data_IF_501073119260
#
_entry.id   IF_501073119260
#
_cell.length_a   1.000
_cell.length_b   1.000
_cell.length_c   1.000
_cell.angle_alpha   90.00
_cell.angle_beta   90.00
_cell.angle_gamma   90.00
#
_symmetry.space_group_name_H-M   'P 1'
#
loop_
_entity.id
_entity.type
_entity.pdbx_description
1 polymer ?
#
# COMPACT_ATOMS: atom_id res chain seq x y z
N UNK A 1 -9.50 -11.95 24.94
CA UNK A 1 -9.93 -11.44 25.98
C UNK A 1 -9.77 -9.96 25.95
N UNK A 2 -11.29 -9.23 26.11
CA UNK A 2 -11.19 -7.94 25.98
C UNK A 2 -10.98 -7.19 27.27
N UNK A 3 -10.20 -5.91 27.30
CA UNK A 3 -9.45 -5.00 28.46
C UNK A 3 -9.90 -3.95 28.16
N UNK A 4 -11.20 -3.10 28.63
CA UNK A 4 -11.49 -1.84 28.34
C UNK A 4 -10.98 -0.79 29.21
N UNK A 5 -10.23 0.27 28.33
CA UNK A 5 -9.15 1.28 28.46
C UNK A 5 -10.03 2.54 28.40
N UNK A 6 -11.62 2.61 27.96
CA UNK A 6 -11.59 4.19 28.10
C UNK A 6 -11.84 4.13 26.62
N UNK A 7 -11.89 5.95 26.25
CA UNK A 7 -11.48 7.07 25.32
C UNK A 7 -10.12 7.32 26.12
N UNK A 8 -9.12 6.95 24.50
CA UNK A 8 -8.16 7.34 25.07
C UNK A 8 -7.56 8.53 23.77
N UNK A 9 -6.48 9.60 24.23
CA UNK A 9 -6.30 10.59 22.75
C UNK A 9 -5.55 9.53 21.91
N UNK A 10 -5.86 8.97 20.69
CA UNK A 10 -5.15 8.98 19.39
C UNK A 10 -4.80 10.05 18.63
N UNK A 11 -3.60 10.14 18.42
CA UNK A 11 -3.05 10.79 17.42
C UNK A 11 -2.87 10.47 15.93
N UNK A 12 -2.89 11.27 15.01
CA UNK A 12 -3.01 10.56 13.25
C UNK A 12 -2.32 11.65 12.83
N UNK A 13 -1.92 11.67 11.51
CA UNK A 13 -1.01 12.60 10.71
C UNK A 13 -1.43 14.00 10.68
N UNK A 14 -3.04 13.62 10.85
CA UNK A 14 -4.07 15.40 11.07
C UNK A 14 -4.63 15.42 11.77
N UNK A 15 -4.84 14.56 13.02
CA UNK A 15 -6.44 14.41 14.07
C UNK A 15 -5.32 14.16 15.12
N UNK A 16 -6.58 14.60 15.94
CA UNK A 16 -6.12 14.55 17.67
C UNK A 16 -7.40 14.03 17.70
N UNK A 17 -7.83 12.37 18.06
CA UNK A 17 -9.20 12.37 18.71
C UNK A 17 -9.30 11.89 20.27
N UNK A 18 -9.35 12.74 20.77
CA UNK A 18 -9.75 12.95 22.45
C UNK A 18 -10.87 13.28 22.88
N UNK A 19 -10.85 13.04 24.20
CA UNK A 19 -12.02 12.88 25.09
C UNK A 19 -12.86 14.63 24.96
N UNK A 20 -13.96 15.02 24.40
CA UNK A 20 -14.91 16.20 24.63
C UNK A 20 -14.49 16.90 26.22
N UNK A 21 -14.37 17.90 25.96
CA UNK A 21 -14.15 19.23 26.99
C UNK A 21 -15.05 20.27 27.04
N UNK A 22 -16.24 20.58 28.22
CA UNK A 22 -17.15 21.68 27.96
C UNK A 22 -17.05 22.55 26.97
N UNK A 23 -16.32 23.01 26.45
CA UNK A 23 -15.46 23.87 26.07
C UNK A 23 -16.22 23.92 24.24
N UNK A 24 -15.78 22.55 24.42
CA UNK A 24 -16.23 22.10 22.70
C UNK A 24 -17.54 22.65 22.31
N UNK A 25 -18.36 22.88 22.83
CA UNK A 25 -19.39 23.08 22.56
C UNK A 25 -19.96 24.24 21.52
N UNK A 26 -19.38 24.91 21.65
CA UNK A 26 -19.77 25.95 20.75
C UNK A 26 -19.15 25.37 19.10
N UNK A 27 -17.63 24.98 19.10
CA UNK A 27 -16.94 24.52 17.85
C UNK A 27 -18.38 23.11 17.08
N UNK A 28 -18.83 22.49 17.95
CA UNK A 28 -19.75 21.31 18.19
C UNK A 28 -20.70 21.85 17.32
N UNK A 29 -21.19 22.97 18.02
CA UNK A 29 -22.70 23.35 17.30
C UNK A 29 -22.38 24.23 15.97
N UNK A 30 -21.63 24.86 15.58
CA UNK A 30 -20.87 25.89 14.82
C UNK A 30 -20.61 24.90 13.64
N UNK A 31 -19.72 23.72 13.96
CA UNK A 31 -18.68 22.99 13.01
C UNK A 31 -19.59 22.00 11.98
N UNK A 32 -20.71 21.11 13.17
CA UNK A 32 -21.35 20.52 12.62
C UNK A 32 -22.97 20.09 13.06
N UNK A 33 -23.14 19.82 14.08
CA UNK A 33 -24.35 19.57 15.11
C UNK A 33 -25.60 20.58 14.51
N UNK A 34 -25.33 21.85 14.23
CA UNK A 34 -26.79 22.32 13.82
C UNK A 34 -26.61 22.74 12.34
N UNK A 35 -25.69 21.98 11.65
CA UNK A 35 -26.45 21.72 10.21
C UNK A 35 -27.33 20.63 9.97
N UNK A 36 -28.97 20.79 9.17
CA UNK A 36 -29.28 19.69 8.49
C UNK A 36 -28.78 18.30 7.53
N UNK A 37 -27.89 18.97 7.18
CA UNK A 37 -27.42 18.17 6.07
C UNK A 37 -26.59 17.29 6.95
N UNK A 38 -25.63 17.51 8.15
CA UNK A 38 -24.81 16.34 8.78
C UNK A 38 -25.89 15.69 9.23
N UNK A 39 -27.04 15.83 9.63
CA UNK A 39 -28.02 15.35 10.36
C UNK A 39 -28.69 14.37 9.96
N UNK A 40 -29.11 14.72 9.02
CA UNK A 40 -30.19 14.04 7.86
C UNK A 40 -30.33 12.51 7.86
N UNK A 41 -28.76 12.13 7.93
CA UNK A 41 -28.84 10.27 8.20
C UNK A 41 -28.69 9.77 9.82
N UNK A 42 -28.64 10.76 10.46
CA UNK A 42 -28.37 10.76 11.87
C UNK A 42 -29.72 10.40 13.00
N UNK A 43 -29.66 9.87 14.12
CA UNK A 43 -30.86 9.07 14.92
C UNK A 43 -31.27 10.37 15.57
N UNK A 44 -30.35 11.65 15.65
CA UNK A 44 -30.68 12.74 16.73
C UNK A 44 -31.09 14.26 15.50
N UNK A 45 -31.51 14.57 15.65
CA UNK A 45 -32.10 16.54 14.92
C UNK A 45 -30.73 17.32 15.41
N UNK A 46 -30.67 17.87 14.20
CA UNK A 46 -30.03 19.45 14.41
C UNK A 46 -30.44 19.96 15.52
N UNK A 47 -29.28 20.56 16.23
CA UNK A 47 -29.20 21.23 17.72
C UNK A 47 -29.73 22.50 17.02
N UNK A 48 -30.54 23.00 17.63
CA UNK A 48 -31.19 24.24 17.71
C UNK A 48 -30.44 25.58 17.94
N UNK A 49 -29.89 24.79 19.31
CA UNK A 49 -29.30 26.14 20.29
C UNK A 49 -27.19 25.19 20.49
N UNK A 50 -26.98 26.45 21.13
CA UNK A 50 -25.29 25.82 22.03
C UNK A 50 -25.83 25.19 22.89
N UNK A 51 -26.82 25.50 23.68
CA UNK A 51 -27.33 24.98 25.03
C UNK A 51 -27.64 23.06 24.47
N UNK A 52 -28.26 22.76 23.60
CA UNK A 52 -28.21 21.60 23.23
C UNK A 52 -26.85 20.79 23.35
N UNK A 53 -25.72 21.59 22.25
CA UNK A 53 -24.41 21.19 22.32
C UNK A 53 -23.91 20.72 23.58
N UNK A 54 -23.75 21.58 24.70
CA UNK A 54 -23.63 22.01 25.95
C UNK A 54 -24.17 20.62 26.86
N UNK A 55 -25.35 19.73 26.82
CA UNK A 55 -25.87 18.89 27.21
C UNK A 55 -25.47 17.59 26.78
N UNK A 56 -25.45 17.63 25.74
CA UNK A 56 -24.99 16.52 25.01
C UNK A 56 -23.67 16.37 25.52
N UNK A 57 -22.11 17.39 25.49
CA UNK A 57 -21.32 17.39 25.78
C UNK A 57 -21.22 16.97 27.37
N UNK A 58 -22.02 17.48 28.09
CA UNK A 58 -21.88 17.66 29.41
C UNK A 58 -22.05 16.11 29.77
N UNK A 59 -22.94 15.21 28.97
CA UNK A 59 -23.16 13.83 28.87
C UNK A 59 -22.36 13.47 28.82
N UNK A 60 -21.67 13.57 27.61
CA UNK A 60 -20.41 12.61 27.64
C UNK A 60 -19.37 12.21 28.14
N UNK A 61 -18.89 14.52 29.17
CA UNK A 61 -17.91 14.47 29.81
C UNK A 61 -17.91 13.20 31.11
N UNK A 62 -19.26 12.64 32.01
CA UNK A 62 -19.63 12.12 33.02
C UNK A 62 -19.62 10.86 32.63
N UNK A 63 -19.77 10.63 31.39
CA UNK A 63 -19.99 9.02 30.96
C UNK A 63 -18.03 8.20 30.93
N UNK A 64 -16.94 9.55 30.54
CA UNK A 64 -15.67 9.01 30.71
C UNK A 64 -14.92 8.25 31.97
N UNK A 65 -15.55 8.47 32.82
CA UNK A 65 -15.28 7.56 34.14
C UNK A 65 -15.81 6.28 33.76
N UNK A 66 -16.16 5.75 32.83
CA UNK A 66 -16.36 4.38 32.82
C UNK A 66 -15.42 3.79 31.35
N UNK A 67 -14.43 2.85 31.89
CA UNK A 67 -13.43 2.24 31.45
C UNK A 67 -14.28 1.56 30.28
N UNK A 68 -15.43 1.21 29.55
CA UNK A 68 -16.47 0.49 28.51
C UNK A 68 -16.76 1.53 27.44
N UNK A 69 -16.48 3.07 28.20
CA UNK A 69 -17.63 4.38 27.16
C UNK A 69 -15.94 4.68 26.18
N UNK A 70 -16.34 4.76 24.65
CA UNK A 70 -15.72 5.01 23.79
C UNK A 70 -16.11 6.44 22.91
N UNK A 71 -15.96 7.37 22.90
CA UNK A 71 -16.32 8.71 22.30
C UNK A 71 -15.15 9.40 22.04
N UNK A 72 -15.01 9.81 20.94
CA UNK A 72 -14.19 10.69 20.80
C UNK A 72 -14.37 11.72 19.73
N UNK A 73 -14.11 13.35 19.84
CA UNK A 73 -13.83 14.45 19.54
C UNK A 73 -12.95 14.42 17.93
N UNK A 74 -13.13 14.40 16.89
CA UNK A 74 -12.55 14.45 16.01
C UNK A 74 -11.89 15.81 15.94
N UNK A 75 -10.95 16.13 16.17
CA UNK A 75 -10.00 17.32 16.10
C UNK A 75 -9.42 17.59 14.95
N UNK A 76 -8.93 18.48 14.40
CA UNK A 76 -8.11 18.64 13.04
C UNK A 76 -7.12 19.67 13.73
N UNK A 77 -5.71 18.69 13.74
CA UNK A 77 -4.66 19.86 14.43
C UNK A 77 -4.06 21.37 13.47
N UNK A 78 -4.48 21.27 12.04
CA UNK A 78 -4.13 22.62 11.39
C UNK A 78 -5.50 23.59 11.81
N UNK A 79 -6.00 23.12 12.28
CA UNK A 79 -7.55 24.32 13.32
C UNK A 79 -7.53 24.38 14.78
N UNK A 80 -7.15 23.59 14.97
CA UNK A 80 -7.22 23.23 16.67
C UNK A 80 -8.43 23.02 17.34
N UNK A 81 -9.14 22.86 16.54
CA UNK A 81 -10.97 22.62 16.47
C UNK A 81 -11.41 21.03 16.47
N UNK A 82 -12.43 21.29 17.42
CA UNK A 82 -13.45 19.89 16.93
C UNK A 82 -14.28 19.89 15.53
N UNK A 83 -13.98 19.04 14.56
CA UNK A 83 -14.88 19.07 13.42
C UNK A 83 -15.95 17.89 12.90
N UNK A 84 -16.17 16.94 14.36
CA UNK A 84 -16.28 15.77 14.03
C UNK A 84 -16.62 15.03 15.39
N UNK A 85 -17.61 13.84 15.53
CA UNK A 85 -16.61 13.09 16.28
C UNK A 85 -17.37 11.35 16.23
N UNK A 86 -16.63 10.67 16.83
CA UNK A 86 -16.65 9.15 16.32
C UNK A 86 -16.93 8.19 18.12
N UNK A 87 -17.59 7.27 17.71
CA UNK A 87 -17.75 6.58 18.93
C UNK A 87 -18.18 5.17 18.55
N UNK A 88 -18.07 4.57 19.45
CA UNK A 88 -18.88 2.63 19.57
C UNK A 88 -20.13 3.35 20.24
N UNK A 89 -21.44 3.23 19.68
CA UNK A 89 -22.32 3.11 19.34
C UNK A 89 -23.40 2.05 20.13
N UNK A 90 -22.89 0.73 19.95
CA UNK A 90 -23.14 -0.39 20.82
C UNK A 90 -22.02 -1.35 20.72
N UNK A 91 -21.94 -2.20 22.00
CA UNK A 91 -21.30 -3.32 22.47
C UNK A 91 -21.90 -4.57 22.70
N UNK A 92 -20.85 -6.04 22.42
CA UNK A 92 -21.18 -7.14 22.38
C UNK A 92 -20.26 -7.69 22.77
N UNK A 93 -19.74 -7.82 24.53
CA UNK A 93 -18.58 -8.37 24.93
C UNK A 93 -18.37 -10.06 24.64
N UNK A 94 -19.33 -10.32 24.91
CA UNK A 94 -19.57 -11.94 24.72
C UNK A 94 -19.33 -12.26 22.99
N UNK A 95 -19.20 -11.59 22.27
CA UNK A 95 -18.88 -11.83 20.94
C UNK A 95 -17.83 -10.76 20.51
N UNK A 96 -16.58 -10.44 21.37
CA UNK A 96 -16.17 -9.12 21.18
C UNK A 96 -16.07 -8.13 19.76
N UNK A 97 -17.46 -7.57 20.29
CA UNK A 97 -17.94 -6.72 19.02
C UNK A 97 -17.67 -5.24 19.62
N UNK A 98 -17.83 -4.13 18.48
CA UNK A 98 -17.88 -3.02 18.29
C UNK A 98 -18.71 -2.40 17.31
N UNK A 99 -19.45 -1.89 18.09
CA UNK A 99 -20.03 -0.90 16.19
C UNK A 99 -20.00 0.30 16.90
N UNK A 100 -19.05 1.28 15.28
CA UNK A 100 -19.00 2.28 15.22
C UNK A 100 -20.13 3.51 14.70
N UNK A 101 -20.08 4.59 15.58
CA UNK A 101 -21.15 5.42 14.64
C UNK A 101 -19.98 6.54 14.28
N UNK A 102 -20.27 7.33 13.31
CA UNK A 102 -19.60 8.85 13.38
C UNK A 102 -19.96 9.95 12.79
N UNK A 103 -19.54 11.31 12.24
CA UNK A 103 -20.24 12.36 11.89
C UNK A 103 -19.61 13.44 11.93
N UNK A 104 -19.18 14.18 10.46
CA UNK A 104 -18.14 15.12 10.17
C UNK A 104 -18.85 16.16 9.45
N UNK A 105 -18.44 17.34 9.87
CA UNK A 105 -19.27 18.93 9.07
C UNK A 105 -18.73 18.42 7.86
N UNK A 106 -19.97 19.18 7.30
CA UNK A 106 -20.27 19.57 5.58
C UNK A 106 -19.01 19.83 5.28
N UNK A 107 -18.12 20.73 5.47
CA UNK A 107 -16.72 21.89 5.18
C UNK A 107 -15.29 21.04 5.02
N UNK A 108 -15.75 19.33 5.66
CA UNK A 108 -14.56 18.60 5.62
C UNK A 108 -14.79 16.82 5.00
N UNK A 109 -15.90 17.15 4.24
CA UNK A 109 -16.53 15.93 3.71
C UNK A 109 -15.98 15.83 2.27
N UNK A 110 -15.54 14.53 2.23
CA UNK A 110 -14.73 14.01 0.91
C UNK A 110 -12.77 14.47 0.87
N UNK A 111 -12.67 14.61 2.22
CA UNK A 111 -10.88 14.92 2.55
C UNK A 111 -10.54 13.91 3.17
N UNK A 112 -10.94 12.98 3.59
CA UNK A 112 -10.51 11.66 3.62
C UNK A 112 -10.37 11.45 5.60
N UNK A 113 -10.88 12.18 5.94
CA UNK A 113 -10.80 12.73 7.48
C UNK A 113 -11.61 11.47 8.32
N UNK A 114 -12.57 11.35 7.48
CA UNK A 114 -13.58 10.39 8.54
C UNK A 114 -12.63 8.94 8.56
N UNK A 115 -12.44 8.37 7.15
CA UNK A 115 -11.26 7.10 6.94
C UNK A 115 -10.29 7.65 7.71
N UNK A 116 -9.38 8.25 7.80
CA UNK A 116 -8.25 8.68 8.74
C UNK A 116 -8.63 8.05 10.41
N UNK A 117 -9.74 9.00 10.45
CA UNK A 117 -10.33 8.67 12.21
C UNK A 117 -10.84 7.27 11.86
N UNK A 118 -12.04 6.60 11.65
CA UNK A 118 -12.14 5.19 12.10
C UNK A 118 -11.07 4.05 11.50
N UNK A 119 -10.35 4.39 10.85
CA UNK A 119 -9.11 3.96 10.58
C UNK A 119 -8.10 3.58 12.21
N UNK A 120 -8.08 4.96 12.74
CA UNK A 120 -7.07 4.80 13.87
C UNK A 120 -8.08 4.36 15.26
N UNK A 121 -9.13 4.28 15.62
CA UNK A 121 -10.14 3.74 16.69
C UNK A 121 -10.58 1.93 15.94
N UNK A 122 -10.31 1.73 14.87
CA UNK A 122 -10.70 0.49 14.76
C UNK A 122 -9.06 -0.10 15.49
N UNK A 123 -7.66 0.46 14.64
CA UNK A 123 -6.91 0.01 15.13
C UNK A 123 -6.68 -0.21 16.81
N UNK A 124 -6.83 1.07 17.39
CA UNK A 124 -7.34 1.06 18.91
C UNK A 124 -7.92 -0.10 19.44
N UNK A 125 -9.21 -0.56 19.03
CA UNK A 125 -9.71 -1.40 19.24
C UNK A 125 -9.90 -2.76 19.05
N UNK A 126 -8.59 -2.92 18.03
CA UNK A 126 -8.27 -4.22 17.75
C UNK A 126 -6.84 -3.98 18.59
N UNK A 127 -5.56 -3.37 18.75
CA UNK A 127 -4.75 -3.61 19.29
C UNK A 127 -4.70 -3.78 21.42
N UNK A 128 -5.41 -2.60 21.72
CA UNK A 128 -5.24 -2.00 22.98
C UNK A 128 -6.62 -2.68 23.88
N UNK A 129 -7.38 -2.56 22.99
CA UNK A 129 -9.01 -3.03 23.76
C UNK A 129 -8.94 -4.15 23.53
N UNK A 130 -8.53 -5.28 22.58
CA UNK A 130 -9.00 -6.67 22.24
C UNK A 130 -9.91 -7.13 21.49
N UNK A 131 -10.60 -6.09 20.93
CA UNK A 131 -12.04 -6.65 20.10
C UNK A 131 -11.48 -7.81 19.17
N UNK A 132 -12.68 -8.41 18.53
CA UNK A 132 -12.16 -9.66 17.83
C UNK A 132 -13.43 -9.05 16.75
N UNK A 133 -13.84 -7.63 16.51
CA UNK A 133 -14.71 -7.78 15.37
C UNK A 133 -15.12 -5.85 15.63
N UNK A 134 -15.24 -5.59 14.49
CA UNK A 134 -15.63 -3.72 14.44
C UNK A 134 -16.34 -3.64 13.54
N UNK A 135 -17.27 -3.41 13.62
CA UNK A 135 -18.57 -3.20 12.86
C UNK A 135 -19.10 -1.63 13.16
N UNK A 136 -19.77 -1.49 11.52
CA UNK A 136 -20.33 0.05 11.35
C UNK A 136 -21.55 -0.33 10.00
N UNK A 137 -22.48 0.79 10.48
CA UNK A 137 -23.88 0.15 9.25
C UNK A 137 -24.22 1.76 9.00
N UNK A 138 -24.97 2.08 8.04
CA UNK A 138 -25.18 3.19 7.38
C UNK A 138 -26.97 3.22 6.48
N UNK A 139 -27.53 4.22 5.98
CA UNK A 139 -28.70 4.29 5.13
C UNK A 139 -28.37 4.39 3.96
N UNK A 140 -28.81 3.02 3.05
CA UNK A 140 -28.67 2.62 1.82
C UNK A 140 -28.10 4.07 0.92
N UNK A 141 -29.21 4.80 0.98
CA UNK A 141 -29.30 6.75 0.91
C UNK A 141 -27.78 7.76 0.72
N UNK A 142 -27.43 7.01 2.08
CA UNK A 142 -25.87 7.52 2.08
C UNK A 142 -24.66 6.77 1.69
N UNK A 143 -24.33 6.45 0.78
CA UNK A 143 -23.75 5.86 -0.16
C UNK A 143 -22.20 6.51 0.23
N UNK A 144 -22.09 7.57 0.64
CA UNK A 144 -20.28 8.31 1.35
C UNK A 144 -20.03 7.44 2.30
N UNK A 145 -20.72 7.15 3.44
CA UNK A 145 -20.42 6.49 4.88
C UNK A 145 -19.91 5.50 4.67
N UNK A 146 -20.73 4.07 3.55
CA UNK A 146 -20.36 3.02 3.31
C UNK A 146 -18.82 3.02 2.63
N UNK A 147 -18.67 4.39 1.57
CA UNK A 147 -17.48 4.24 1.16
C UNK A 147 -16.12 4.76 1.77
N UNK A 148 -16.55 4.95 3.38
CA UNK A 148 -15.48 5.31 4.49
C UNK A 148 -15.13 3.98 5.02
N UNK A 149 -16.40 2.70 5.04
CA UNK A 149 -16.20 1.46 5.86
C UNK A 149 -15.19 0.75 4.89
N UNK A 150 -15.58 1.05 3.72
CA UNK A 150 -14.71 -0.10 2.95
C UNK A 150 -13.29 0.30 2.89
N UNK A 151 -13.08 2.16 2.50
CA UNK A 151 -11.78 2.19 2.53
C UNK A 151 -11.08 1.95 4.06
N UNK A 152 -11.82 1.37 5.02
CA UNK A 152 -11.17 0.60 6.20
C UNK A 152 -10.93 -0.81 6.28
N UNK A 153 -11.05 -1.19 5.15
CA UNK A 153 -11.25 -2.23 4.73
C UNK A 153 -11.97 -3.75 5.59
N UNK A 154 -13.73 -2.56 6.07
CA UNK A 154 -14.51 -3.54 6.14
C UNK A 154 -15.38 -3.74 5.40
N UNK A 155 -15.97 -5.11 5.39
CA UNK A 155 -16.33 -6.00 4.47
C UNK A 155 -18.22 -5.84 4.35
N UNK A 156 -18.37 -5.74 3.27
CA UNK A 156 -20.20 -5.47 3.42
C UNK A 156 -20.37 -7.00 3.77
N UNK A 157 -21.85 -7.19 4.73
CA UNK A 157 -22.28 -8.36 4.79
C UNK A 157 -23.53 -8.29 4.39
N UNK A 158 -24.32 -7.31 3.84
CA UNK A 158 -25.71 -7.39 3.61
C UNK A 158 -26.52 -6.17 4.28
N UNK A 159 -27.99 -5.89 3.64
CA UNK A 159 -28.61 -4.93 3.65
C UNK A 159 -30.25 -5.68 4.38
N UNK A 160 -30.44 -5.01 5.78
CA UNK A 160 -31.23 -5.18 6.24
C UNK A 160 -32.52 -4.56 6.43
N UNK A 161 -33.79 -5.00 6.10
CA UNK A 161 -34.77 -3.46 5.71
C UNK A 161 -35.68 -3.10 6.29
N UNK A 162 -36.12 -1.60 6.48
CA UNK A 162 -36.55 -1.68 7.61
C UNK A 162 -36.08 -1.53 9.27
N UNK A 163 -35.05 -1.71 9.27
CA UNK A 163 -34.85 -2.31 10.68
C UNK A 163 -33.80 -1.23 11.66
N UNK A 164 -33.77 0.13 11.05
CA UNK A 164 -32.97 1.29 11.78
C UNK A 164 -33.97 2.95 11.25
N UNK A 165 -33.60 3.96 11.94
CA UNK A 165 -34.17 4.69 12.37
C UNK A 165 -33.51 6.10 11.98
N UNK A 166 -33.87 7.13 11.41
CA UNK A 166 -32.61 8.72 11.09
C UNK A 166 -33.59 9.22 11.04
N UNK A 167 -33.47 10.48 10.77
CA UNK A 167 -34.04 11.71 10.30
C UNK A 167 -35.20 11.90 9.22
N UNK A 168 -34.90 10.35 8.49
CA UNK A 168 -35.74 10.95 7.45
C UNK A 168 -36.63 9.54 7.32
N UNK A 169 -37.08 9.27 8.76
CA UNK A 169 -37.59 7.60 9.02
C UNK A 169 -37.49 6.81 9.43
N UNK A 170 -37.95 5.63 9.32
CA UNK A 170 -37.70 4.51 8.97
C UNK A 170 -36.96 4.40 7.76
N UNK A 171 -35.87 3.49 8.00
CA UNK A 171 -34.60 3.05 6.88
C UNK A 171 -34.13 1.65 6.63
N UNK A 172 -33.62 1.23 5.64
CA UNK A 172 -33.11 -0.30 5.55
C UNK A 172 -31.24 0.36 6.10
N UNK A 173 -30.31 -1.05 6.51
CA UNK A 173 -28.94 -0.89 6.73
C UNK A 173 -28.27 -1.44 6.30
N UNK A 174 -27.36 -1.06 5.61
CA UNK A 174 -26.27 -1.85 4.92
C UNK A 174 -25.06 -1.87 6.51
N UNK A 175 -24.92 -2.94 6.26
CA UNK A 175 -24.24 -3.69 7.46
C UNK A 175 -22.90 -3.73 6.72
N UNK A 176 -21.73 -3.57 7.58
CA UNK A 176 -20.24 -3.59 7.06
C UNK A 176 -19.58 -4.08 8.63
N UNK A 177 -18.28 -5.06 8.66
CA UNK A 177 -17.39 -5.38 9.78
C UNK A 177 -16.33 -5.26 9.18
N UNK A 178 -15.45 -5.70 10.08
CA UNK A 178 -14.06 -6.45 9.76
C UNK A 178 -13.99 -6.85 10.98
N UNK A 179 -12.54 -8.26 11.13
CA UNK A 179 -12.48 -9.31 11.82
C UNK A 179 -10.92 -8.41 12.04
N UNK A 180 -10.55 -8.53 13.45
CA UNK A 180 -9.26 -8.73 14.02
C UNK A 180 -8.45 -9.33 12.85
N UNK A 181 -8.54 -11.12 12.86
CA UNK A 181 -7.69 -12.04 11.97
C UNK A 181 -7.91 -11.17 10.22
N UNK A 182 -8.74 -10.23 9.88
CA UNK A 182 -8.26 -9.54 8.23
C UNK A 182 -7.87 -8.34 8.49
N UNK A 183 -7.86 -7.98 10.09
CA UNK A 183 -7.52 -6.50 9.95
C UNK A 183 -5.59 -6.22 9.65
N UNK A 184 -4.98 -5.76 8.73
CA UNK A 184 -3.87 -4.99 8.19
C UNK A 184 -4.03 -3.92 8.49
N UNK A 185 -2.76 -3.43 9.54
CA UNK A 185 -2.47 -1.91 9.55
C UNK A 185 -2.50 -1.42 8.35
N UNK A 186 -3.51 -0.65 8.61
CA UNK A 186 -3.82 0.47 7.17
C UNK A 186 -2.48 0.72 6.50
N UNK A 187 -1.21 0.22 5.92
CA UNK A 187 -0.07 0.86 5.49
C UNK A 187 -0.55 2.15 4.69
N UNK A 188 -0.73 3.18 5.19
CA UNK A 188 -0.39 4.61 5.08
C UNK A 188 0.96 4.69 4.98
N UNK A 189 1.38 4.36 4.10
CA UNK A 189 2.94 3.87 3.12
C UNK A 189 3.86 5.05 3.22
N UNK A 190 3.20 6.46 3.19
CA UNK A 190 3.92 7.51 2.56
C UNK A 190 4.03 8.62 3.58
N UNK A 191 2.35 9.04 4.33
CA UNK A 191 2.48 9.85 4.87
C UNK A 191 3.68 10.03 6.25
N UNK A 192 3.83 9.43 6.89
CA UNK A 192 4.55 9.30 8.49
C UNK A 192 6.28 8.60 8.09
N UNK A 193 6.53 8.85 6.69
CA UNK A 193 7.95 8.72 7.02
C UNK A 193 8.98 10.06 6.73
N UNK A 194 9.36 10.17 7.99
CA UNK A 194 10.41 11.13 7.71
C UNK A 194 12.00 10.75 7.56
N UNK A 195 12.47 11.06 6.15
CA UNK A 195 13.55 10.75 5.47
C UNK A 195 14.02 11.75 5.03
N UNK A 196 15.42 11.85 4.89
CA UNK A 196 16.42 13.09 4.11
C UNK A 196 16.92 12.76 3.15
N UNK A 197 17.10 11.30 2.23
CA UNK A 197 17.71 11.05 0.89
C UNK A 197 16.23 9.70 1.15
N UNK A 198 16.80 9.28 -0.81
CA UNK A 198 16.05 8.05 -0.99
C UNK A 198 16.60 6.74 -0.23
N UNK A 199 18.00 6.38 0.15
CA UNK A 199 18.69 5.40 1.02
C UNK A 199 17.68 5.27 2.39
N UNK A 200 17.53 6.56 2.79
CA UNK A 200 16.96 6.54 4.17
C UNK A 200 15.35 5.89 4.11
N UNK A 201 14.89 6.45 2.93
CA UNK A 201 13.23 6.29 2.34
C UNK A 201 13.10 4.56 1.99
N UNK A 202 14.03 4.02 1.65
CA UNK A 202 14.56 2.58 0.90
C UNK A 202 14.29 1.75 2.33
N UNK A 203 15.29 2.40 3.30
CA UNK A 203 15.39 1.75 4.55
C UNK A 203 14.05 1.25 5.12
N UNK A 204 13.20 2.46 5.70
CA UNK A 204 12.01 2.58 6.34
C UNK A 204 11.25 1.67 5.53
N UNK A 205 11.00 2.06 4.22
CA UNK A 205 10.23 1.01 3.24
C UNK A 205 10.12 -0.10 3.54
N UNK A 206 11.21 -0.82 3.74
CA UNK A 206 11.53 -2.46 3.78
C UNK A 206 11.14 -2.89 5.26
N UNK A 207 11.80 -1.81 6.03
CA UNK A 207 11.63 -2.46 7.65
C UNK A 207 9.62 -2.69 7.66
N UNK A 208 8.63 -2.14 6.85
CA UNK A 208 7.88 -2.36 6.62
C UNK A 208 6.67 -3.14 5.67
N UNK A 209 7.40 -3.01 4.67
CA UNK A 209 7.29 -4.21 3.56
C UNK A 209 7.93 -5.52 3.60
N UNK A 210 7.10 -6.62 3.65
CA UNK A 210 7.42 -8.31 3.24
C UNK A 210 7.67 -8.07 2.12
N UNK A 211 9.27 -7.81 1.42
CA UNK A 211 9.92 -8.32 0.31
C UNK A 211 9.60 -10.06 -0.27
N UNK A 212 9.83 -10.66 1.12
CA UNK A 212 10.30 -12.28 1.29
C UNK A 212 9.14 -13.14 0.73
N UNK A 213 8.23 -12.35 0.65
CA UNK A 213 7.09 -13.18 -0.33
C UNK A 213 6.20 -13.10 -1.30
N UNK A 214 7.05 -11.64 -2.08
CA UNK A 214 6.27 -11.43 -2.80
C UNK A 214 6.16 -11.67 -4.14
N UNK A 215 7.26 -12.23 -4.91
CA UNK A 215 7.52 -13.29 -5.71
C UNK A 215 6.66 -14.52 -5.90
N UNK A 216 6.83 -15.10 -4.44
CA UNK A 216 6.09 -16.33 -4.27
C UNK A 216 5.08 -16.59 -3.83
N UNK A 217 4.23 -15.85 -3.62
CA UNK A 217 2.78 -15.51 -2.49
C UNK A 217 1.50 -16.07 -3.58
N UNK A 218 2.02 -16.33 -4.49
CA UNK A 218 0.73 -16.48 -5.39
C UNK A 218 1.37 -17.23 -7.03
N UNK A 219 0.29 -18.12 -7.62
CA UNK A 219 0.96 -18.48 -9.30
C UNK A 219 0.64 -17.30 -10.00
N UNK A 220 -0.36 -16.25 -10.10
CA UNK A 220 -0.26 -14.67 -10.80
C UNK A 220 1.09 -13.92 -10.46
N UNK A 221 1.72 -14.07 -9.29
CA UNK A 221 3.21 -13.33 -8.59
C UNK A 221 4.30 -14.23 -9.21
N UNK A 222 4.16 -15.46 -9.00
CA UNK A 222 5.24 -16.06 -9.53
C UNK A 222 5.31 -15.68 -11.24
N UNK A 223 5.01 -15.09 -12.54
CA UNK A 223 4.70 -14.93 -13.07
C UNK A 223 6.23 -14.11 -14.26
N UNK A 224 5.86 -13.05 -12.74
CA UNK A 224 7.25 -11.97 -13.12
C UNK A 224 8.50 -13.08 -12.84
N UNK A 225 8.76 -13.49 -11.85
CA UNK A 225 10.00 -14.29 -11.60
C UNK A 225 10.41 -15.34 -12.59
N UNK A 226 9.02 -16.00 -13.34
CA UNK A 226 9.77 -17.34 -14.21
C UNK A 226 9.78 -16.58 -15.32
N UNK A 227 8.91 -15.12 -15.71
CA UNK A 227 9.98 -14.44 -17.21
C UNK A 227 10.75 -13.92 -16.55
N UNK A 228 11.54 -13.08 -16.00
CA UNK A 228 12.46 -12.83 -15.60
C UNK A 228 13.61 -13.71 -15.66
N UNK A 229 13.68 -14.85 -14.71
CA UNK A 229 14.73 -16.25 -15.07
C UNK A 229 14.69 -16.43 -16.25
N UNK A 230 14.30 -16.75 -17.44
CA UNK A 230 13.97 -17.15 -18.46
C UNK A 230 14.65 -16.08 -19.63
N UNK A 231 14.49 -14.95 -18.99
CA UNK A 231 15.53 -13.97 -19.99
C UNK A 231 16.59 -13.87 -19.81
N UNK A 232 17.09 -13.98 -18.70
CA UNK A 232 18.17 -13.83 -17.39
C UNK A 232 19.21 -15.17 -18.12
N UNK A 233 18.28 -16.13 -18.32
CA UNK A 233 19.13 -17.56 -18.92
C UNK A 233 19.06 -17.62 -20.06
N UNK A 234 19.25 -16.90 -21.08
CA UNK A 234 19.64 -16.45 -22.56
C UNK A 234 20.81 -16.19 -22.49
N UNK A 235 21.40 -15.75 -21.48
CA UNK A 235 22.69 -14.68 -21.55
C UNK A 235 23.52 -15.35 -20.75
N UNK A 236 23.41 -16.48 -19.94
CA UNK A 236 23.99 -17.09 -19.30
C UNK A 236 25.07 -18.19 -19.69
N UNK A 237 26.12 -18.25 -20.17
CA UNK A 237 27.21 -19.27 -20.64
C UNK A 237 27.23 -19.69 -18.79
N UNK A 238 27.97 -21.25 -18.83
CA UNK A 238 28.62 -21.60 -17.76
C UNK A 238 29.97 -21.24 -17.64
N UNK A 239 29.69 -20.43 -15.77
CA UNK A 239 30.87 -20.09 -14.85
C UNK A 239 30.33 -18.48 -15.03
N UNK A 240 29.08 -17.96 -15.80
CA UNK A 240 29.37 -16.76 -15.71
C UNK A 240 28.88 -16.24 -14.03
N UNK A 241 29.62 -14.97 -14.37
CA UNK A 241 29.56 -14.05 -12.90
C UNK A 241 28.11 -12.88 -13.05
N UNK A 242 27.40 -13.30 -12.16
CA UNK A 242 26.17 -12.45 -11.93
C UNK A 242 26.51 -11.63 -10.78
N UNK A 243 26.01 -10.20 -11.00
CA UNK A 243 25.80 -9.02 -10.15
C UNK A 243 24.28 -8.57 -10.09
N UNK A 244 23.60 -8.76 -8.80
CA UNK A 244 22.44 -8.78 -8.17
C UNK A 244 22.31 -7.33 -7.27
N UNK A 245 21.97 -6.00 -7.99
CA UNK A 245 22.13 -5.06 -7.70
C UNK A 245 21.03 -4.38 -7.15
N UNK A 246 20.22 -4.34 -5.81
CA UNK A 246 19.26 -4.21 -5.23
C UNK A 246 18.12 -5.63 -5.06
N UNK A 247 19.01 -7.05 -4.02
CA UNK A 247 18.84 -7.88 -4.35
C UNK A 247 17.45 -8.07 -3.53
N UNK A 248 16.90 -7.28 -3.06
CA UNK A 248 15.68 -7.40 -2.22
C UNK A 248 16.28 -8.78 -0.70
N UNK A 249 15.10 -9.19 -1.02
CA UNK A 249 15.24 -10.74 -0.14
C UNK A 249 16.21 -11.80 -0.80
N UNK A 250 16.53 -11.48 -2.14
CA UNK A 250 17.49 -13.10 -2.61
C UNK A 250 16.73 -13.58 -3.78
N UNK A 251 15.89 -13.61 -3.95
CA UNK A 251 15.16 -14.48 -4.74
C UNK A 251 15.86 -14.90 -6.16
N UNK A 252 16.49 -14.07 -6.79
CA UNK A 252 16.87 -14.04 -7.96
C UNK A 252 18.80 -14.98 -7.69
N UNK A 253 18.95 -14.00 -6.92
CA UNK A 253 20.68 -14.32 -6.03
C UNK A 253 20.48 -16.12 -6.01
N UNK A 254 19.28 -16.32 -4.64
CA UNK A 254 19.64 -17.67 -4.62
C UNK A 254 19.54 -18.64 -5.77
N UNK A 255 18.58 -18.20 -6.55
CA UNK A 255 18.02 -19.32 -7.65
C UNK A 255 19.27 -19.21 -8.49
N UNK A 256 19.95 -18.26 -9.02
CA UNK A 256 20.72 -18.81 -9.97
C UNK A 256 22.35 -19.11 -9.39
N UNK A 257 22.71 -18.99 -7.82
CA UNK A 257 23.38 -19.78 -7.03
C UNK A 257 23.45 -21.12 -7.04
N UNK A 258 22.10 -21.32 -6.45
CA UNK A 258 21.25 -23.02 -6.91
C UNK A 258 21.42 -23.50 -7.88
N UNK A 259 22.00 -22.88 -8.90
CA UNK A 259 22.41 -23.60 -10.43
C UNK A 259 23.62 -23.62 -10.66
N UNK A 260 24.70 -22.98 -9.79
CA UNK A 260 26.06 -23.07 -9.63
C UNK A 260 26.98 -21.98 -10.14
N UNK A 261 25.85 -20.79 -10.21
CA UNK A 261 26.69 -19.17 -11.09
C UNK A 261 27.28 -18.95 -9.36
N UNK A 262 28.54 -18.04 -9.99
CA UNK A 262 29.11 -17.50 -9.34
C UNK A 262 27.93 -15.69 -8.86
N UNK A 263 27.17 -15.85 -7.88
CA UNK A 263 26.58 -14.51 -7.69
C UNK A 263 27.09 -13.34 -6.40
N UNK A 264 27.75 -12.09 -7.00
CA UNK A 264 27.08 -11.45 -6.32
C UNK A 264 25.97 -10.23 -5.71
N UNK A 265 25.65 -10.20 -4.96
CA UNK A 265 24.70 -9.06 -4.44
C UNK A 265 24.84 -8.36 -3.34
N UNK A 266 24.08 -6.79 -4.31
CA UNK A 266 24.14 -5.66 -3.22
C UNK A 266 22.82 -5.18 -2.84
N UNK A 267 22.59 -5.05 -1.75
CA UNK A 267 21.35 -4.20 -1.03
C UNK A 267 21.54 -3.25 -0.04
N UNK A 268 20.90 -2.39 0.04
CA UNK A 268 20.83 -1.27 0.80
C UNK A 268 19.85 -1.57 2.33
N UNK A 269 18.80 -2.41 2.11
CA UNK A 269 17.65 -2.37 3.50
C UNK A 269 18.28 -3.09 3.84
N UNK A 270 18.86 -2.88 5.72
CA UNK A 270 18.82 -4.02 6.27
C UNK A 270 17.45 -5.45 7.00
N UNK A 271 16.53 -4.99 6.91
CA UNK A 271 15.31 -6.14 6.53
C UNK A 271 15.70 -6.83 5.61
N UNK A 272 16.02 -6.41 4.65
CA UNK A 272 16.34 -7.36 2.61
C UNK A 272 17.23 -8.46 3.12
N UNK A 273 18.23 -7.62 3.53
CA UNK A 273 19.79 -8.24 4.36
C UNK A 273 19.19 -9.39 5.10
N UNK A 274 18.83 -9.37 5.99
CA UNK A 274 18.58 -9.93 7.23
C UNK A 274 17.80 -10.84 7.05
N UNK A 275 16.27 -10.85 5.28
CA UNK A 275 16.32 -12.02 5.22
C UNK A 275 16.62 -12.76 3.97
N UNK A 276 17.38 -12.41 3.12
CA UNK A 276 18.23 -13.41 2.48
C UNK A 276 19.25 -14.03 2.84
N UNK A 277 20.38 -13.66 4.17
CA UNK A 277 20.64 -14.33 4.92
C UNK A 277 20.39 -15.50 5.55
N UNK A 278 19.19 -15.09 6.02
CA UNK A 278 18.22 -16.35 6.35
C UNK A 278 18.07 -17.38 5.81
N UNK A 279 17.96 -17.33 4.30
CA UNK A 279 17.94 -18.15 3.41
C UNK A 279 18.48 -18.87 2.67
N UNK A 280 20.28 -18.42 3.10
CA UNK A 280 21.22 -18.78 2.60
C UNK A 280 22.00 -20.18 3.29
N UNK A 281 22.67 -20.92 2.37
CA UNK A 281 23.22 -21.98 3.00
C UNK A 281 24.52 -22.35 3.04
N UNK A 282 25.45 -22.91 3.45
CA UNK A 282 27.38 -22.62 2.81
C UNK A 282 27.43 -23.31 1.97
N UNK A 283 26.50 -23.71 0.80
CA UNK A 283 26.18 -24.04 -0.36
C UNK A 283 26.17 -22.78 -1.14
N UNK A 284 25.63 -21.80 -1.14
CA UNK A 284 25.16 -20.90 -1.98
C UNK A 284 26.76 -19.75 -2.23
N UNK A 285 26.47 -19.77 -3.55
CA UNK A 285 27.75 -19.07 -3.82
C UNK A 285 27.74 -18.00 -3.89
N UNK A 286 27.29 -17.02 -2.92
CA UNK A 286 26.70 -15.76 -3.16
C UNK A 286 27.54 -15.00 -2.49
N UNK A 287 28.31 -13.63 -2.82
CA UNK A 287 28.54 -12.60 -2.06
C UNK A 287 27.74 -11.48 -2.16
N UNK A 288 27.36 -10.98 -0.66
CA UNK A 288 26.21 -10.63 -0.10
C UNK A 288 26.90 -9.17 0.72
N UNK A 289 27.07 -8.38 0.21
CA UNK A 289 27.29 -6.83 0.02
C UNK A 289 26.27 -5.98 0.76
N UNK A 290 26.48 -5.00 1.96
CA UNK A 290 25.36 -4.16 2.04
C UNK A 290 25.97 -2.60 1.02
N UNK A 291 25.07 -2.01 0.51
CA UNK A 291 25.48 -0.87 -0.08
C UNK A 291 24.50 -0.26 -1.23
N UNK A 292 25.23 1.22 -1.75
CA UNK A 292 24.18 1.95 -2.48
C UNK A 292 24.63 1.60 -3.81
N UNK A 293 23.36 1.59 -4.81
CA UNK A 293 23.27 1.31 -5.70
C UNK A 293 24.12 2.40 -6.98
N UNK A 294 24.09 3.70 -6.07
CA UNK A 294 25.04 4.95 -6.78
C UNK A 294 26.38 5.08 -6.64
N UNK A 295 27.51 4.30 -5.95
CA UNK A 295 28.67 3.43 -5.32
C UNK A 295 28.70 1.89 -5.80
N UNK A 296 28.87 1.50 -7.14
CA UNK A 296 29.38 -0.22 -7.11
C UNK A 296 31.18 0.00 -7.31
N UNK A 297 31.99 1.02 -6.57
CA UNK A 297 33.32 0.95 -6.00
C UNK A 297 33.84 -0.33 -5.50
N UNK A 298 33.05 -0.85 -5.07
CA UNK A 298 33.42 -2.45 -4.23
C UNK A 298 33.62 -3.49 -5.50
N UNK A 299 33.41 -3.28 -6.49
CA UNK A 299 33.40 -3.80 -8.20
C UNK A 299 34.38 -3.83 -8.88
N UNK A 300 34.97 -4.20 -9.22
CA UNK A 300 36.17 -3.81 -10.57
C UNK A 300 35.84 -3.91 -11.99
N UNK A 301 35.91 -2.93 -12.52
CA UNK A 301 35.30 -2.55 -14.32
C UNK A 301 35.38 -3.93 -15.33
N UNK A 302 34.23 -3.94 -15.63
CA UNK A 302 34.17 -5.19 -16.75
C UNK A 302 34.41 -6.36 -16.22
N UNK A 303 33.94 -6.86 -14.81
CA UNK A 303 33.75 -8.33 -13.82
C UNK A 303 32.74 -8.89 -14.24
N UNK A 304 31.70 -8.29 -14.74
CA UNK A 304 29.95 -9.13 -14.21
C UNK A 304 29.87 -9.64 -16.15
N UNK A 305 29.39 -10.73 -16.22
CA UNK A 305 28.69 -10.89 -17.52
C UNK A 305 27.42 -10.64 -17.43
N UNK A 306 26.53 -10.65 -15.98
CA UNK A 306 25.36 -10.42 -16.28
C UNK A 306 25.21 -9.40 -14.91
N UNK A 307 24.53 -7.95 -15.08
CA UNK A 307 24.10 -7.35 -14.17
C UNK A 307 22.55 -6.39 -13.98
N UNK A 308 22.07 -7.46 -12.72
CA UNK A 308 20.51 -6.92 -12.57
C UNK A 308 20.02 -5.98 -12.14
N UNK A 309 19.39 -4.91 -12.24
CA UNK A 309 19.09 -3.58 -11.62
C UNK A 309 17.78 -3.58 -11.45
N UNK A 310 17.39 -4.50 -10.18
CA UNK A 310 15.92 -4.97 -9.92
C UNK A 310 15.34 -4.18 -8.57
N UNK A 311 15.40 -2.73 -8.48
CA UNK A 311 14.70 -2.17 -7.46
C UNK A 311 15.27 -0.74 -7.49
N UNK A 312 16.70 -0.07 -7.88
CA UNK A 312 17.11 0.96 -7.80
C UNK A 312 16.60 2.11 -8.41
N UNK A 313 16.11 1.98 -10.02
CA UNK A 313 15.82 2.74 -10.55
C UNK A 313 14.00 2.94 -10.30
N UNK A 314 13.32 2.14 -9.37
CA UNK A 314 12.26 2.40 -8.95
C UNK A 314 11.93 2.88 -7.55
N UNK A 315 13.15 3.34 -6.88
CA UNK A 315 13.90 4.06 -5.56
C UNK A 315 14.21 5.25 -5.72
N UNK A 316 14.88 5.38 -6.49
CA UNK A 316 15.44 6.84 -6.98
C UNK A 316 15.05 7.76 -7.85
N UNK A 317 14.68 9.06 -7.22
CA UNK A 317 13.48 10.09 -7.47
C UNK A 317 14.20 10.76 -8.42
N UNK A 318 15.41 11.21 -8.36
CA UNK A 318 15.94 12.11 -9.03
C UNK A 318 17.00 11.55 -10.57
N UNK A 319 16.28 11.89 -11.45
CA UNK A 319 16.64 11.56 -12.62
C UNK A 319 18.43 11.29 -12.91
N UNK A 320 19.16 12.56 -12.12
CA UNK A 320 20.66 12.68 -12.11
C UNK A 320 21.35 10.99 -11.23
N UNK A 321 20.65 10.91 -10.26
CA UNK A 321 20.63 9.57 -9.76
C UNK A 321 20.49 8.38 -10.32
N UNK A 322 19.93 8.30 -11.04
CA UNK A 322 18.97 7.52 -12.24
C UNK A 322 20.24 6.67 -13.53
N UNK A 323 20.65 7.65 -13.74
CA UNK A 323 21.64 7.98 -14.49
C UNK A 323 22.95 7.69 -14.00
N UNK A 324 23.28 8.12 -12.70
CA UNK A 324 24.49 7.35 -11.95
C UNK A 324 24.68 5.57 -11.60
N UNK A 325 23.75 5.52 -11.43
CA UNK A 325 22.95 4.35 -11.46
C UNK A 325 23.26 3.34 -12.47
N UNK A 326 22.98 3.55 -13.66
CA UNK A 326 22.80 2.60 -14.82
C UNK A 326 24.25 3.00 -15.40
N UNK A 327 24.99 4.18 -15.06
CA UNK A 327 26.49 4.40 -15.53
C UNK A 327 27.30 3.11 -14.46
N UNK A 328 27.13 2.86 -13.08
CA UNK A 328 28.06 2.30 -12.24
C UNK A 328 27.69 0.75 -12.64
N UNK A 329 26.55 0.25 -13.01
CA UNK A 329 26.24 -0.75 -14.22
C UNK A 329 26.70 -0.95 -15.57
N UNK A 330 27.19 -0.26 -15.94
CA UNK A 330 27.73 -0.21 -17.30
C UNK A 330 29.34 -0.47 -16.83
N UNK A 331 29.68 0.17 -16.12
CA UNK A 331 31.03 0.28 -15.59
C UNK A 331 31.33 -1.37 -15.66
N UNK A 332 30.54 -2.06 -14.05
CA UNK A 332 31.16 -3.32 -13.77
C UNK A 332 30.82 -4.25 -14.72
N UNK A 333 29.63 -4.18 -16.06
CA UNK A 333 29.19 -4.85 -16.54
C UNK A 333 30.46 -5.00 -17.84
N UNK A 334 30.45 -6.43 -18.35
CA UNK A 334 31.76 -6.63 -19.50
C UNK A 334 30.98 -6.01 -20.78
N UNK A 335 32.04 -5.74 -21.97
CA UNK A 335 31.58 -4.78 -22.90
C UNK A 335 30.53 -6.15 -24.05
N UNK A 336 30.60 -7.81 -23.64
CA UNK A 336 29.86 -8.27 -24.21
C UNK A 336 28.53 -9.03 -23.34
N UNK A 337 28.41 -7.93 -21.61
CA UNK A 337 27.39 -8.14 -20.99
C UNK A 337 26.34 -7.65 -21.12
N UNK A 338 25.56 -8.15 -20.36
CA UNK A 338 23.70 -7.34 -20.66
C UNK A 338 23.24 -7.38 -19.39
N UNK A 339 22.59 -5.75 -19.06
CA UNK A 339 21.73 -5.11 -18.20
C UNK A 339 20.34 -5.80 -18.28
N UNK A 340 20.27 -5.51 -17.00
CA UNK A 340 18.59 -6.01 -17.04
C UNK A 340 18.12 -4.64 -16.27
N UNK A 341 17.11 -4.76 -16.55
CA UNK A 341 16.45 -3.05 -15.55
C UNK A 341 14.98 -3.45 -14.98
N UNK A 342 14.71 -3.20 -14.57
CA UNK A 342 13.24 -3.40 -13.82
C UNK A 342 12.93 -1.95 -13.63
N UNK A 343 11.65 -2.07 -13.85
CA UNK A 343 10.83 -0.59 -13.55
C UNK A 343 8.84 -0.98 -13.10
N UNK A 344 8.69 -0.31 -12.14
CA UNK A 344 7.25 -0.35 -12.31
C UNK A 344 6.36 0.87 -13.02
N UNK A 345 5.51 0.11 -13.48
CA UNK A 345 4.98 0.63 -15.01
C UNK A 345 3.41 1.79 -14.31
N UNK A 346 3.67 3.25 -14.92
CA UNK A 346 2.77 3.79 -14.17
C UNK A 346 1.49 3.36 -14.94
N UNK A 347 0.54 2.97 -16.07
CA UNK A 347 -0.11 2.07 -16.68
C UNK A 347 -1.34 1.80 -16.09
N UNK A 348 -0.68 0.51 -16.03
CA UNK A 348 -2.18 -0.45 -15.43
C UNK A 348 -1.88 -0.71 -13.94
N UNK A 349 -1.33 0.11 -13.53
CA UNK A 349 -0.96 0.26 -11.82
C UNK A 349 -2.20 1.03 -11.26
N UNK A 350 -2.99 1.76 -11.64
CA UNK A 350 -4.01 2.37 -11.72
C UNK A 350 -5.17 1.26 -11.56
N UNK A 351 -5.49 0.06 -12.66
CA UNK A 351 -6.29 -0.46 -13.23
C UNK A 351 -6.33 -1.98 -11.57
N UNK A 352 -4.73 -2.10 -11.61
CA UNK A 352 -4.82 -3.17 -10.48
C UNK A 352 -4.64 -2.64 -9.07
N UNK A 353 -4.64 -1.27 -8.76
CA UNK A 353 -4.77 -0.37 -7.92
C UNK A 353 -6.69 -0.57 -7.25
N UNK A 354 -7.22 -0.32 -8.43
CA UNK A 354 -8.53 -0.41 -8.49
C UNK A 354 -9.60 -1.77 -7.87
N UNK A 355 -8.64 -2.52 -8.19
CA UNK A 355 -9.22 -3.95 -8.25
C UNK A 355 -9.21 -4.16 -6.50
N UNK A 356 -7.82 -3.41 -5.92
CA UNK A 356 -7.41 -3.56 -4.35
C UNK A 356 -8.31 -2.63 -3.25
N UNK A 357 -8.97 -1.23 -4.06
CA UNK A 357 -9.51 -0.20 -3.64
C UNK A 357 -10.62 0.19 -4.78
N UNK A 358 -11.74 0.00 -4.77
CA UNK A 358 -12.75 0.15 -4.87
C UNK A 358 -13.08 1.43 -5.62
N UNK A 359 -12.49 2.03 -5.05
CA UNK A 359 -12.82 3.83 -5.94
C UNK A 359 -11.19 4.27 -6.07
N UNK A 360 -10.24 4.16 -6.48
CA UNK A 360 -9.40 4.37 -7.07
C UNK A 360 -9.16 4.96 -7.91
N UNK A 361 -9.99 4.78 -8.69
CA UNK A 361 -10.29 6.03 -10.07
C UNK A 361 -11.04 6.87 -9.81
N UNK A 362 -11.40 6.86 -8.82
CA UNK A 362 -11.83 8.77 -8.32
C UNK A 362 -10.97 8.84 -7.64
N UNK A 363 -10.83 8.35 -6.45
CA UNK A 363 -9.81 9.32 -5.15
C UNK A 363 -8.29 8.58 -5.07
N UNK A 364 -7.86 7.97 -5.99
CA UNK A 364 -6.63 7.04 -6.12
C UNK A 364 -5.34 8.72 -5.82
N UNK A 365 -4.20 7.97 -5.58
CA UNK A 365 -3.15 8.99 -5.71
C UNK A 365 -2.36 9.10 -7.06
N UNK A 366 -2.99 9.75 -7.46
CA UNK A 366 -2.69 10.11 -8.99
C UNK A 366 -3.24 11.26 -9.68
N UNK A 367 -2.73 12.58 -10.83
CA UNK A 367 -3.30 13.18 -11.43
C UNK A 367 -4.41 12.84 -11.96
N UNK A 368 -5.55 13.69 -11.75
CA UNK A 368 -6.23 12.67 -12.63
C UNK A 368 -6.33 13.41 -13.87
N UNK A 369 -5.94 14.24 -14.67
CA UNK A 369 -6.27 14.65 -15.96
C UNK A 369 -4.72 14.39 -16.55
N UNK A 370 -3.55 13.75 -16.06
CA UNK A 370 -2.62 13.10 -16.77
C UNK A 370 -2.27 11.94 -17.06
N UNK A 371 -3.00 10.92 -15.71
CA UNK A 371 -3.12 10.02 -15.31
C UNK A 371 -1.61 9.47 -14.58
N UNK A 372 -0.60 10.44 -14.28
CA UNK A 372 0.06 9.76 -13.48
C UNK A 372 0.21 9.67 -12.36
N UNK A 373 0.89 8.80 -11.97
CA UNK A 373 1.06 8.17 -10.54
C UNK A 373 1.44 9.14 -9.49
N UNK A 374 1.69 9.31 -8.06
CA UNK A 374 2.39 10.00 -7.36
C UNK A 374 3.58 9.51 -6.64
N UNK A 375 4.72 9.79 -7.24
CA UNK A 375 6.41 8.49 -7.24
C UNK A 375 6.23 8.78 -5.62
N UNK A 376 5.38 7.86 -4.64
CA UNK A 376 6.09 7.85 -3.63
C UNK A 376 5.20 6.48 -3.24
N UNK A 377 5.67 5.72 -2.37
CA UNK A 377 7.31 5.67 -2.04
C UNK A 377 8.11 4.84 -3.32
N UNK A 378 7.76 4.68 -4.16
CA UNK A 378 7.77 4.49 -5.79
C UNK A 378 7.76 5.23 -6.74
N UNK A 379 9.09 4.82 -7.63
CA UNK A 379 9.09 6.26 -8.73
C UNK A 379 8.13 4.98 -9.72
N UNK A 380 7.08 5.62 -10.47
CA UNK A 380 6.51 4.93 -11.52
C UNK A 380 7.07 5.50 -13.28
N UNK A 381 6.93 4.69 -13.89
CA UNK A 381 7.45 4.97 -15.15
C UNK A 381 6.40 4.65 -16.18
N UNK A 382 6.18 5.12 -17.91
CA UNK A 382 5.76 5.35 -18.59
C UNK A 382 6.91 4.31 -19.51
N UNK A 383 6.40 3.65 -20.49
CA UNK A 383 6.98 2.76 -21.96
C UNK A 383 8.35 3.80 -21.98
N UNK A 384 7.50 5.29 -22.92
CA UNK A 384 8.87 6.19 -23.59
C UNK A 384 9.25 6.85 -22.24
N UNK A 385 9.38 6.58 -21.30
CA UNK A 385 10.06 7.34 -19.71
C UNK A 385 11.17 6.31 -19.71
N UNK A 386 10.93 4.80 -19.79
CA UNK A 386 11.87 4.05 -20.23
C UNK A 386 12.99 3.74 -21.06
N UNK A 387 12.33 3.98 -22.33
CA UNK A 387 13.34 4.18 -23.07
C UNK A 387 14.18 5.39 -23.30
N UNK A 388 13.24 6.93 -22.94
CA UNK A 388 14.33 7.98 -22.50
C UNK A 388 15.52 7.86 -22.01
N UNK A 389 15.24 7.16 -20.71
CA UNK A 389 16.43 7.31 -19.39
C UNK A 389 17.23 6.36 -20.33
N UNK A 390 16.86 5.04 -20.56
CA UNK A 390 17.90 4.38 -21.31
C UNK A 390 18.88 4.90 -22.86
N UNK A 391 17.97 5.59 -23.11
CA UNK A 391 18.61 6.03 -24.15
C UNK A 391 19.18 7.19 -23.82
N UNK A 392 19.35 8.05 -22.78
CA UNK A 392 20.11 8.89 -22.48
C UNK A 392 21.53 8.29 -21.70
N UNK A 393 21.14 7.35 -21.10
CA UNK A 393 22.90 6.55 -20.76
C UNK A 393 23.03 5.50 -21.77
N UNK A 394 23.22 5.94 -23.17
CA UNK A 394 23.46 5.48 -24.36
C UNK A 394 23.18 3.68 -24.03
N UNK A 395 22.60 3.18 -23.32
CA UNK A 395 22.00 1.94 -23.75
C UNK A 395 21.11 1.46 -24.77
N UNK A 396 21.87 0.13 -25.25
CA UNK A 396 21.33 -0.25 -26.49
C UNK A 396 20.41 -1.19 -25.93
N UNK A 397 18.89 -1.20 -26.22
CA UNK A 397 17.82 -1.99 -25.82
C UNK A 397 17.38 -2.74 -26.65
N UNK A 398 17.82 -4.37 -26.13
CA UNK A 398 17.86 -5.80 -27.08
C UNK A 398 16.35 -6.27 -26.91
N UNK A 399 15.76 -6.32 -25.05
CA UNK A 399 14.40 -6.71 -25.42
C UNK A 399 13.54 -5.63 -24.39
N UNK A 400 12.52 -5.60 -24.74
CA UNK A 400 11.49 -4.78 -24.36
C UNK A 400 9.84 -5.91 -23.07
N UNK A 401 10.17 -5.94 -22.33
CA UNK A 401 9.44 -7.45 -21.93
C UNK A 401 7.83 -6.76 -20.52
N UNK A 402 6.89 -7.30 -20.85
CA UNK A 402 6.18 -7.41 -19.74
C UNK A 402 6.29 -8.32 -19.12
N UNK A 403 7.07 -8.20 -17.77
CA UNK A 403 7.64 -9.07 -17.23
C UNK A 403 6.13 -10.34 -15.93
N UNK A 404 5.26 -9.63 -15.90
CA UNK A 404 4.17 -9.94 -15.09
C UNK A 404 2.90 -10.21 -16.21
N UNK A 405 3.21 -9.60 -16.99
CA UNK A 405 2.11 -9.21 -17.88
C UNK A 405 0.48 -9.07 -16.97
N UNK A 406 -1.05 -9.41 -17.87
CA UNK A 406 -2.13 -9.33 -17.02
C UNK A 406 -1.89 -10.23 -16.23
N UNK A 407 -0.51 -10.66 -15.58
CA UNK A 407 -1.36 -11.56 -14.21
C UNK A 407 -1.42 -11.22 -13.24
N UNK A 408 -1.20 -10.22 -12.72
CA UNK A 408 -1.70 -9.35 -11.73
C UNK A 408 -2.95 -8.63 -11.41
N UNK A 409 -3.88 -8.11 -13.16
CA UNK A 409 -4.33 -7.65 -13.43
C UNK A 409 -5.69 -8.94 -12.78
N UNK A 410 -5.32 -10.22 -13.12
CA UNK A 410 -6.55 -11.20 -13.56
C UNK A 410 -5.73 -12.24 -12.52
N UNK A 411 -5.42 -11.61 -11.28
CA UNK A 411 -4.99 -12.88 -10.36
C UNK A 411 -5.94 -13.59 -9.96
N UNK A 412 -6.95 -13.16 -9.64
CA UNK A 412 -7.95 -14.53 -9.18
C UNK A 412 -8.26 -15.45 -10.68
N UNK A 413 -8.26 -15.49 -11.69
CA UNK A 413 -8.09 -16.26 -12.57
C UNK A 413 -6.61 -17.25 -12.48
N UNK A 414 -5.81 -16.43 -12.72
CA UNK A 414 -4.74 -17.03 -13.14
C UNK A 414 -4.33 -17.93 -11.35
N UNK A 415 -4.85 -17.82 -10.03
CA UNK A 415 -4.61 -18.25 -9.14
C UNK A 415 -5.19 -19.58 -8.88
N UNK A 416 -6.73 -19.25 -9.90
CA UNK A 416 -7.59 -20.77 -9.40
C UNK A 416 -7.24 -21.33 -10.94
N UNK A 417 -6.69 -21.32 -11.63
CA UNK A 417 -5.79 -22.36 -12.51
C UNK A 417 -5.26 -23.57 -12.11
N UNK A 418 -5.71 -25.21 -12.46
CA UNK A 418 -4.92 -25.90 -11.93
C UNK A 418 -3.56 -26.19 -12.73
N UNK A 419 -2.57 -26.97 -12.20
CA UNK A 419 -1.12 -26.89 -13.05
C UNK A 419 -1.01 -26.80 -14.43
N UNK A 420 -1.49 -27.94 -14.93
CA UNK A 420 -1.70 -28.12 -16.59
C UNK A 420 -2.26 -26.74 -16.96
N UNK A 421 -3.27 -26.06 -16.67
CA UNK A 421 -3.84 -24.79 -17.19
C UNK A 421 -2.87 -23.91 -16.90
N UNK A 422 -2.08 -23.29 -15.82
CA UNK A 422 -0.91 -22.49 -15.55
C UNK A 422 -0.10 -22.91 -16.28
N UNK A 423 0.40 -24.03 -16.16
CA UNK A 423 1.62 -24.12 -17.16
C UNK A 423 1.35 -23.56 -19.19
N UNK A 424 0.15 -24.08 -19.43
CA UNK A 424 -0.39 -23.18 -20.96
C UNK A 424 -0.60 -21.77 -20.72
N UNK A 425 -1.36 -21.40 -19.52
CA UNK A 425 -1.10 -19.80 -19.47
C UNK A 425 0.03 -19.10 -19.45
N UNK A 426 1.34 -19.51 -19.01
CA UNK A 426 2.62 -19.36 -18.86
C UNK A 426 3.28 -19.58 -20.48
N UNK A 427 2.75 -20.65 -20.94
CA UNK A 427 3.08 -20.21 -22.55
C UNK A 427 2.92 -19.41 -23.08
N UNK A 428 1.66 -18.94 -23.13
CA UNK A 428 0.86 -18.28 -23.79
C UNK A 428 1.25 -16.74 -23.45
N UNK A 429 1.69 -16.53 -22.24
CA UNK A 429 1.90 -15.29 -21.14
C UNK A 429 3.77 -15.05 -22.24
N UNK A 430 4.78 -16.17 -22.03
CA UNK A 430 5.62 -15.88 -22.93
C UNK A 430 5.63 -16.12 -24.09
N UNK A 431 4.74 -16.57 -24.75
CA UNK A 431 4.37 -15.38 -26.24
C UNK A 431 4.17 -13.82 -26.86
N UNK A 432 3.26 -13.80 -25.57
CA UNK A 432 2.96 -12.48 -25.91
C UNK A 432 3.63 -11.10 -25.46
N UNK A 433 4.63 -11.42 -24.44
CA UNK A 433 5.39 -10.45 -22.99
C UNK A 433 6.32 -9.89 -23.67
N UNK A 434 6.88 -9.59 -25.07
CA UNK A 434 7.49 -8.70 -26.12
C UNK A 434 6.43 -8.09 -27.14
N UNK A 435 5.30 -8.89 -27.22
CA UNK A 435 4.23 -8.01 -28.28
C UNK A 435 3.96 -6.40 -27.88
N UNK A 436 4.65 -5.13 -28.39
CA UNK A 436 4.14 -4.06 -28.08
C UNK A 436 2.82 -3.57 -27.30
N UNK A 437 1.81 -4.17 -28.24
CA UNK A 437 0.20 -4.38 -28.15
C UNK A 437 0.23 -4.77 -26.55
N UNK A 438 1.24 -5.71 -25.72
CA UNK A 438 1.15 -5.75 -24.28
C UNK A 438 1.98 -5.44 -23.85
N UNK A 439 2.84 -4.87 -23.63
CA UNK A 439 3.16 -4.14 -22.90
C UNK A 439 3.54 -3.25 -21.55
N UNK A 440 1.68 -2.52 -21.77
CA UNK A 440 1.75 -1.21 -21.48
C UNK A 440 0.45 -2.56 -20.15
N UNK A 441 0.68 -3.58 -20.70
CA UNK A 441 -0.94 -4.40 -19.38
C UNK A 441 0.48 -4.76 -17.88
N UNK A 442 1.36 -4.77 -18.09
CA UNK A 442 2.47 -5.21 -16.94
C UNK A 442 2.82 -4.11 -15.78
N UNK A 443 2.61 -4.70 -15.09
CA UNK A 443 2.77 -3.56 -13.72
C UNK A 443 4.34 -3.72 -13.47
N UNK A 444 5.32 -4.69 -13.69
CA UNK A 444 6.84 -4.48 -13.97
C UNK A 444 7.08 -5.31 -15.46
N UNK A 445 7.65 -3.93 -15.40
CA UNK A 445 8.71 -3.65 -16.80
C UNK A 445 10.22 -4.42 -17.00
N UNK A 446 10.07 -5.40 -17.73
CA UNK A 446 11.91 -5.36 -17.72
C UNK A 446 12.49 -5.27 -19.11
N UNK A 447 13.81 -4.91 -19.30
CA UNK A 447 13.96 -4.09 -20.22
C UNK A 447 15.48 -4.71 -19.95
N UNK A 448 16.39 -5.13 -21.49
CA UNK A 448 17.47 -6.07 -21.58
C UNK A 448 18.28 -5.25 -22.50
N UNK A 449 19.70 -4.80 -22.20
CA UNK A 449 20.14 -4.02 -22.82
C UNK A 449 21.76 -4.37 -23.13
N UNK A 450 22.63 -3.62 -23.63
CA UNK A 450 24.04 -3.47 -23.98
C UNK A 450 24.55 -1.95 -23.36
N UNK A 451 25.46 -2.10 -23.43
CA UNK A 451 26.16 -0.70 -23.01
C UNK A 451 27.26 -0.16 -24.57
#
# INVERSE_FOLDING_TARGET
>A
MITHKGTQTIETSRLVLRRAVREDAEAMFRNWASDPKVTKFLTWPAHGSIAVSEMVIGSWVREYEKENYYQWMIELKELGEPIGSISVVRQNDPVEEAEIGYCIGTRWWHKGITTEALTAVIEYLFTEVGMNRVAARHDPNNPHSGGVMRKCGMKYEGTHRACDRNNQGICDAAQYAILRSEWKKPRHFAEDIAYTDDAELVQEVYRRYDEDSRLNKSKAARVEFLTTVRYIEKYLAPGAKILDVGAGAGEYSLYFARKGYQVSALELADANIAAFRAKMTDNDLIDLVQGNALDLSHYDDNSFDVVLLFGPLYHLHEEKDKLQCIEEAKRVCKPDGKIFFAFISNDIVILTMQQCQDDYLMNGDYNKKTFRLDDFPFVFHTLDHCRELLGKAGIRIIHEVASDGASELLQDLVNGLDEASYQQYLRYHFYICEKPEFLGMSNHLLFVGEK
#
